data_IF_814664576437
#
_entry.id   IF_814664576437
#
_cell.length_a   1.000
_cell.length_b   1.000
_cell.length_c   1.000
_cell.angle_alpha   90.00
_cell.angle_beta   90.00
_cell.angle_gamma   90.00
#
_symmetry.space_group_name_H-M   'P 1'
#
loop_
_entity.id
_entity.type
_entity.pdbx_description
1 polymer ?
#
# COMPACT_ATOMS: atom_id res chain seq x y z
N UNK A 1 17.16 -9.87 24.04
CA UNK A 1 18.38 -9.16 23.75
C UNK A 1 19.81 -9.60 23.76
N UNK A 2 20.16 -9.06 22.72
CA UNK A 2 21.65 -9.41 22.15
C UNK A 2 22.56 -8.32 23.80
N UNK A 3 23.54 -9.24 24.08
CA UNK A 3 24.49 -8.32 25.36
C UNK A 3 24.93 -7.43 24.83
N UNK A 4 25.23 -6.83 23.65
CA UNK A 4 25.44 -4.96 23.15
C UNK A 4 24.17 -4.37 24.06
N UNK A 5 22.81 -4.88 23.13
CA UNK A 5 22.01 -4.09 23.58
C UNK A 5 21.35 -4.25 24.86
N UNK A 6 21.84 -4.95 26.18
CA UNK A 6 21.70 -4.86 27.52
C UNK A 6 22.73 -4.18 27.88
N UNK A 7 23.90 -3.90 27.62
CA UNK A 7 24.74 -2.87 28.01
C UNK A 7 24.51 -1.63 27.50
N UNK A 8 23.74 -1.26 26.37
CA UNK A 8 23.40 -0.24 26.06
C UNK A 8 22.05 0.52 26.89
N UNK A 9 21.04 -0.54 27.37
CA UNK A 9 19.94 -0.20 27.96
C UNK A 9 20.34 0.08 29.43
N UNK A 10 21.51 -0.27 30.24
CA UNK A 10 21.49 -0.16 31.20
C UNK A 10 22.74 0.98 31.89
N UNK A 11 23.09 1.87 30.34
CA UNK A 11 23.53 3.18 30.58
C UNK A 11 22.91 4.09 31.20
N UNK A 12 21.21 3.91 30.82
CA UNK A 12 20.02 4.60 31.12
C UNK A 12 20.37 4.55 32.70
N UNK A 13 19.39 5.71 33.21
CA UNK A 13 19.30 5.45 34.77
C UNK A 13 17.65 5.68 34.85
N UNK A 14 17.95 5.00 35.82
CA UNK A 14 16.38 4.54 36.11
C UNK A 14 15.62 3.40 35.91
N UNK A 15 15.21 3.15 36.58
CA UNK A 15 14.41 1.28 36.01
C UNK A 15 13.10 1.88 34.81
N UNK A 16 12.44 3.02 35.22
CA UNK A 16 11.34 3.53 33.69
C UNK A 16 11.81 3.32 32.43
N UNK A 17 13.33 4.05 32.47
CA UNK A 17 13.51 4.74 31.26
C UNK A 17 14.16 3.35 30.81
N UNK A 18 15.33 2.59 31.29
CA UNK A 18 15.72 1.22 31.09
C UNK A 18 14.73 0.30 30.49
N UNK A 19 13.34 -0.18 30.69
CA UNK A 19 12.40 -0.59 30.28
C UNK A 19 11.81 -0.37 29.15
N UNK A 20 11.87 1.28 29.40
CA UNK A 20 11.31 2.12 28.19
C UNK A 20 11.86 1.84 26.78
N UNK A 21 13.53 2.38 27.02
CA UNK A 21 13.97 1.92 25.80
C UNK A 21 14.08 0.71 24.81
N UNK A 22 14.42 -0.08 25.96
CA UNK A 22 14.29 -1.74 25.94
C UNK A 22 13.19 -2.08 25.56
N UNK A 23 11.83 -1.33 25.60
CA UNK A 23 10.94 -1.71 24.64
C UNK A 23 10.70 -1.27 23.88
N UNK A 24 10.93 0.14 23.38
CA UNK A 24 11.12 0.81 22.30
C UNK A 24 11.91 0.16 21.23
N UNK A 25 13.20 -0.63 21.40
CA UNK A 25 14.63 -0.68 20.71
C UNK A 25 13.91 -2.49 19.98
N UNK A 26 12.98 -2.83 21.16
CA UNK A 26 12.52 -4.28 20.43
C UNK A 26 11.27 -4.27 19.17
N UNK A 27 10.12 -3.01 19.48
CA UNK A 27 9.52 -2.52 18.51
C UNK A 27 9.91 -2.12 17.55
N UNK A 28 10.98 -1.25 17.03
CA UNK A 28 11.89 -0.83 15.87
C UNK A 28 12.88 -1.93 15.36
N UNK A 29 13.48 -2.96 16.58
CA UNK A 29 14.39 -4.21 15.95
C UNK A 29 13.08 -5.16 15.15
N UNK A 30 11.17 -5.24 15.83
CA UNK A 30 10.49 -5.96 15.56
C UNK A 30 9.37 -5.53 15.99
N UNK A 31 8.37 -5.45 15.02
CA UNK A 31 8.09 -5.28 13.39
C UNK A 31 8.88 -4.21 12.63
N UNK A 32 9.50 -2.82 13.60
CA UNK A 32 10.52 -2.11 12.50
C UNK A 32 9.78 -1.24 13.00
N UNK A 33 8.75 -1.02 13.62
CA UNK A 33 7.95 0.24 14.08
C UNK A 33 8.30 1.42 15.34
N UNK A 34 7.89 2.57 15.60
CA UNK A 34 7.98 3.23 17.01
C UNK A 34 6.84 2.99 17.43
N UNK A 35 6.47 2.45 19.03
CA UNK A 35 5.28 2.24 19.71
C UNK A 35 4.93 3.20 19.79
N UNK A 36 3.55 4.05 19.57
CA UNK A 36 2.63 5.15 19.69
C UNK A 36 2.73 5.94 21.08
N UNK A 37 2.41 7.22 21.48
CA UNK A 37 2.28 7.70 22.63
C UNK A 37 1.27 7.16 23.56
N UNK A 38 0.23 7.06 23.31
CA UNK A 38 -1.13 6.19 23.79
C UNK A 38 -1.39 4.87 23.08
N UNK A 39 -0.03 4.19 22.78
CA UNK A 39 0.41 2.80 22.95
C UNK A 39 0.41 2.03 23.90
N UNK A 40 0.08 1.06 24.21
CA UNK A 40 1.26 0.16 25.32
C UNK A 40 1.70 -1.13 24.91
N UNK A 41 2.81 -1.26 25.11
CA UNK A 41 3.22 -2.46 24.57
C UNK A 41 2.54 -3.71 24.78
N UNK A 42 2.66 -5.00 23.94
CA UNK A 42 2.30 -6.51 23.84
C UNK A 42 2.33 -6.62 25.52
N UNK A 43 1.33 -7.39 26.37
CA UNK A 43 1.86 -7.53 27.91
C UNK A 43 2.70 -8.38 27.87
N UNK A 44 3.02 -9.67 27.28
CA UNK A 44 4.14 -10.79 26.78
C UNK A 44 5.44 -9.97 26.58
N UNK A 45 5.67 -8.92 26.03
CA UNK A 45 6.88 -8.23 25.37
C UNK A 45 7.41 -8.00 26.61
N UNK A 46 6.46 -6.68 27.23
CA UNK A 46 6.75 -5.76 28.35
C UNK A 46 7.00 -6.81 29.39
N UNK A 47 6.20 -7.76 29.75
CA UNK A 47 7.02 -8.85 30.95
C UNK A 47 8.07 -9.85 30.30
N UNK A 48 8.67 -9.96 29.37
CA UNK A 48 9.35 -10.32 29.05
C UNK A 48 10.84 -9.64 28.79
N UNK A 49 10.73 -8.50 28.59
CA UNK A 49 11.70 -7.51 28.51
C UNK A 49 12.13 -7.12 30.08
N UNK A 50 11.11 -6.71 30.96
CA UNK A 50 10.96 -6.36 32.67
C UNK A 50 11.70 -7.37 33.23
N UNK A 51 11.37 -9.08 32.99
CA UNK A 51 12.39 -9.79 33.31
C UNK A 51 13.67 -9.73 32.91
N UNK A 52 14.22 -9.84 32.07
CA UNK A 52 15.61 -9.76 31.69
C UNK A 52 15.95 -7.67 32.46
N UNK A 53 15.57 -7.92 32.56
CA UNK A 53 16.20 -6.27 32.97
C UNK A 53 16.20 -6.39 34.58
N UNK A 54 15.61 -7.19 35.48
CA UNK A 54 15.13 -7.66 36.51
C UNK A 54 14.67 -6.36 36.91
N UNK A 55 13.35 -5.38 36.50
CA UNK A 55 12.91 -4.62 36.41
C UNK A 55 11.26 -4.81 36.85
N UNK A 56 10.77 -4.30 37.40
CA UNK A 56 9.37 -4.36 37.78
C UNK A 56 8.24 -4.20 36.44
N UNK A 57 7.77 -4.84 35.78
CA UNK A 57 6.62 -4.19 34.17
C UNK A 57 5.63 -2.80 34.59
N UNK A 58 5.22 -2.83 36.06
CA UNK A 58 4.49 -1.68 36.73
C UNK A 58 4.87 -0.20 36.13
N UNK A 59 6.47 -0.45 35.94
CA UNK A 59 7.15 1.24 35.88
C UNK A 59 7.12 1.70 34.64
N UNK A 60 6.51 1.03 33.70
CA UNK A 60 6.40 1.53 32.18
C UNK A 60 5.40 2.50 32.41
N UNK A 61 4.50 2.51 33.09
CA UNK A 61 3.85 3.57 33.50
C UNK A 61 4.21 4.98 33.64
N UNK A 62 5.46 4.86 34.55
CA UNK A 62 5.87 6.59 34.46
C UNK A 62 7.09 6.31 33.53
N UNK A 63 7.28 5.52 32.42
CA UNK A 63 7.96 5.81 31.52
C UNK A 63 7.04 6.17 30.03
N UNK A 64 5.37 5.87 30.35
CA UNK A 64 4.61 6.39 29.36
C UNK A 64 4.16 7.70 29.55
N UNK A 65 4.39 8.06 30.24
CA UNK A 65 3.85 9.16 31.01
C UNK A 65 4.97 10.46 30.59
N UNK A 66 6.21 10.48 30.00
CA UNK A 66 7.33 11.32 29.75
C UNK A 66 7.45 11.59 27.93
N UNK A 67 6.92 12.21 27.89
CA UNK A 67 7.18 12.12 26.15
C UNK A 67 7.79 12.72 25.58
N UNK A 68 8.72 14.01 25.98
CA UNK A 68 10.04 14.03 25.96
C UNK A 68 11.28 12.95 25.91
N UNK A 69 11.35 12.59 26.91
CA UNK A 69 12.29 11.75 27.44
C UNK A 69 12.09 10.37 26.12
N UNK A 70 10.72 9.93 25.71
CA UNK A 70 10.49 9.67 25.10
C UNK A 70 11.03 9.24 23.31
N UNK A 71 10.53 10.97 23.03
CA UNK A 71 11.14 11.10 22.22
C UNK A 71 12.82 11.22 21.70
N UNK A 72 13.59 11.67 22.74
CA UNK A 72 14.84 11.79 22.98
C UNK A 72 15.42 10.11 22.82
N UNK A 73 14.87 9.19 23.19
CA UNK A 73 15.04 7.74 23.15
C UNK A 73 15.02 7.29 21.89
N UNK A 74 13.90 7.76 21.44
CA UNK A 74 13.75 6.99 19.77
C UNK A 74 14.78 7.64 19.28
N UNK A 75 14.82 8.93 18.61
CA UNK A 75 16.37 9.37 18.04
C UNK A 75 17.60 8.74 18.36
N UNK A 76 18.16 8.88 19.49
CA UNK A 76 18.89 7.83 19.86
C UNK A 76 19.18 6.39 19.04
N UNK A 77 17.98 5.55 19.37
CA UNK A 77 17.45 4.00 19.31
C UNK A 77 17.62 4.23 17.85
N UNK A 78 17.51 5.36 16.66
CA UNK A 78 17.25 5.40 15.71
C UNK A 78 18.49 5.60 14.99
N UNK A 79 19.33 6.47 15.70
CA UNK A 79 20.65 6.53 14.85
C UNK A 79 21.51 4.94 15.53
N UNK A 80 21.17 4.72 16.50
CA UNK A 80 21.88 3.27 17.32
C UNK A 80 21.69 2.02 16.12
N UNK A 81 20.19 1.95 15.75
CA UNK A 81 20.06 1.05 14.82
C UNK A 81 20.42 1.23 13.45
N UNK A 82 20.82 2.61 13.17
CA UNK A 82 20.98 3.10 11.62
C UNK A 82 19.89 3.31 11.13
N UNK A 83 18.64 3.72 11.42
CA UNK A 83 17.09 3.74 11.22
C UNK A 83 17.16 5.20 10.60
N UNK A 84 16.14 5.57 9.42
CA UNK A 84 15.75 6.90 9.45
C UNK A 84 14.03 6.90 9.80
N UNK A 85 13.69 8.12 9.97
CA UNK A 85 12.38 8.56 10.28
C UNK A 85 11.71 8.76 8.79
N UNK A 86 10.22 8.24 8.78
CA UNK A 86 9.44 8.28 7.30
C UNK A 86 9.28 9.82 6.94
N UNK A 87 9.54 10.58 5.73
CA UNK A 87 9.53 11.81 5.59
C UNK A 87 8.53 12.12 4.21
N UNK A 88 7.82 13.27 4.07
CA UNK A 88 7.59 13.42 2.78
C UNK A 88 7.84 13.57 1.44
N UNK A 89 9.37 13.31 1.74
CA UNK A 89 9.98 12.83 0.54
C UNK A 89 9.76 11.24 0.32
N UNK A 90 9.46 10.98 1.42
CA UNK A 90 9.54 9.15 1.54
C UNK A 90 8.61 8.73 1.10
N UNK A 91 7.36 9.60 1.08
CA UNK A 91 6.05 9.15 1.37
C UNK A 91 5.95 9.54 -0.77
N UNK A 92 6.38 10.51 -0.97
CA UNK A 92 6.20 10.77 -2.52
C UNK A 92 7.27 9.41 -3.90
N UNK A 93 8.40 9.59 -3.05
CA UNK A 93 9.40 8.31 -3.51
C UNK A 93 8.80 7.11 -3.35
N UNK A 94 8.08 5.90 -2.36
CA UNK A 94 7.82 5.22 -2.21
C UNK A 94 6.33 4.99 -3.01
N UNK A 95 5.41 6.02 -3.54
CA UNK A 95 4.42 6.45 -4.16
C UNK A 95 4.99 5.95 -5.46
N UNK A 96 5.88 6.89 -6.17
CA UNK A 96 6.00 6.59 -7.35
C UNK A 96 7.01 5.47 -8.03
N UNK A 97 7.17 4.46 -6.36
CA UNK A 97 7.96 3.38 -7.04
C UNK A 97 6.92 2.13 -7.13
N UNK A 98 5.92 2.43 -6.30
CA UNK A 98 4.81 1.48 -5.95
C UNK A 98 3.91 1.59 -7.50
N UNK A 99 3.72 3.04 -7.86
CA UNK A 99 2.90 3.02 -9.12
C UNK A 99 2.87 1.76 -10.09
N UNK A 100 4.11 1.26 -10.78
CA UNK A 100 4.30 0.14 -11.62
C UNK A 100 3.29 -0.92 -10.92
N UNK A 101 3.79 -1.25 -10.18
CA UNK A 101 3.01 -2.57 -9.34
C UNK A 101 1.33 -2.09 -8.63
N UNK A 102 0.88 -0.99 -8.30
CA UNK A 102 -0.18 -0.84 -8.74
C UNK A 102 -1.29 -1.05 -10.03
N UNK A 103 -0.39 -0.34 -10.56
CA UNK A 103 -1.05 -0.73 -12.65
C UNK A 103 -1.48 -2.53 -12.69
N UNK A 104 -1.20 -3.23 -11.96
CA UNK A 104 -0.94 -4.70 -11.83
C UNK A 104 -2.08 -5.63 -11.35
N UNK A 105 -2.09 -4.69 -9.94
CA UNK A 105 -2.87 -5.45 -9.03
C UNK A 105 -3.19 -3.64 -8.21
N UNK A 106 -5.49 -4.62 -7.84
CA UNK A 106 -6.15 -4.30 -7.28
C UNK A 106 -5.93 -4.50 -5.78
N UNK A 107 -5.39 -5.76 -5.50
CA UNK A 107 -5.41 -6.02 -3.80
C UNK A 107 -4.45 -5.28 -3.21
N UNK A 108 -5.15 -4.21 -2.17
CA UNK A 108 -4.13 -3.60 -1.39
C UNK A 108 -3.25 -4.42 -0.32
N UNK A 109 -3.82 -5.34 0.03
CA UNK A 109 -2.69 -6.29 0.72
C UNK A 109 -1.57 -6.44 -0.02
N UNK A 110 -1.74 -7.15 -0.88
CA UNK A 110 -0.10 -7.28 -1.67
C UNK A 110 0.54 -5.77 -1.83
N UNK A 111 -0.25 -4.81 -2.26
CA UNK A 111 0.77 -3.74 -2.05
C UNK A 111 1.05 -3.17 -0.95
N UNK A 112 0.29 -2.92 0.04
CA UNK A 112 0.34 -3.08 1.45
C UNK A 112 2.00 -3.94 1.83
N UNK A 113 2.06 -4.83 1.88
CA UNK A 113 3.07 -6.09 1.80
C UNK A 113 4.27 -5.60 0.66
N UNK A 114 4.14 -5.15 0.18
CA UNK A 114 5.54 -4.49 -1.12
C UNK A 114 6.01 -3.16 -0.28
N UNK A 115 5.52 -2.33 -0.07
CA UNK A 115 5.64 -0.76 0.83
C UNK A 115 6.20 -1.45 2.02
N UNK A 116 6.15 -2.44 3.03
CA UNK A 116 6.04 -2.84 3.93
C UNK A 116 7.99 -3.10 3.83
N UNK A 117 8.01 -4.30 3.01
CA UNK A 117 9.11 -4.83 2.30
C UNK A 117 10.32 -4.03 2.20
N UNK A 118 10.02 -2.50 1.25
CA UNK A 118 10.58 -1.85 0.61
C UNK A 118 11.16 -0.54 1.89
N UNK A 119 10.20 -0.37 2.53
CA UNK A 119 10.41 0.39 3.90
C UNK A 119 11.68 0.06 4.52
N UNK A 120 11.40 -1.72 4.94
CA UNK A 120 12.70 -2.21 5.54
C UNK A 120 13.82 -2.17 4.75
N UNK A 121 13.96 -2.31 3.68
CA UNK A 121 15.12 -2.64 2.66
C UNK A 121 15.87 -1.09 2.45
N UNK A 122 15.07 0.25 2.64
CA UNK A 122 15.59 1.54 2.97
C UNK A 122 15.99 1.87 3.86
N UNK A 123 15.73 0.87 5.14
CA UNK A 123 15.55 1.21 6.72
C UNK A 123 15.41 2.38 6.99
N UNK A 124 13.78 2.63 6.77
CA UNK A 124 13.09 3.13 7.47
C UNK A 124 12.04 2.60 8.17
N UNK A 125 11.99 3.88 9.18
CA UNK A 125 10.72 3.23 10.32
C UNK A 125 9.64 2.28 9.64
N UNK A 126 8.83 1.90 10.01
CA UNK A 126 7.36 1.42 9.44
C UNK A 126 6.18 2.76 9.91
N UNK A 127 5.66 3.14 9.20
CA UNK A 127 4.76 4.60 9.11
C UNK A 127 3.25 3.58 10.15
N UNK A 128 2.33 4.14 10.60
CA UNK A 128 1.16 3.70 10.84
C UNK A 128 0.36 3.20 9.86
N UNK A 129 -0.81 2.25 9.90
CA UNK A 129 -1.17 1.56 9.07
C UNK A 129 -2.17 2.63 7.78
N UNK A 130 -2.55 3.55 8.74
CA UNK A 130 -2.97 4.64 7.92
C UNK A 130 -2.64 5.49 6.92
N UNK A 131 -1.20 5.64 6.96
CA UNK A 131 -0.06 5.93 6.23
C UNK A 131 -0.30 5.06 5.27
N UNK A 132 0.13 4.13 5.56
CA UNK A 132 0.41 2.77 4.39
C UNK A 132 -0.56 2.73 3.70
N UNK A 133 -1.45 2.74 3.85
CA UNK A 133 -2.86 2.63 3.19
C UNK A 133 -3.24 3.72 2.21
N UNK A 134 -2.58 5.16 3.01
CA UNK A 134 -2.50 6.34 2.05
C UNK A 134 -2.07 6.35 0.80
N UNK A 135 -0.97 5.65 0.84
CA UNK A 135 0.56 5.10 0.15
C UNK A 135 -0.39 4.04 -1.35
N UNK A 136 -0.71 3.31 -0.98
CA UNK A 136 -1.08 2.31 -1.64
C UNK A 136 -2.51 2.63 -2.71
N UNK A 137 -3.23 3.75 -1.65
CA UNK A 137 -4.65 4.47 -2.49
C UNK A 137 -3.78 5.36 -3.39
N UNK A 138 -3.15 6.35 -3.39
CA UNK A 138 -2.42 7.07 -4.14
C UNK A 138 -1.58 6.45 -5.00
N UNK A 139 -0.88 5.38 -4.82
CA UNK A 139 0.07 4.63 -5.81
C UNK A 139 -1.37 4.32 -6.86
N UNK A 140 -2.41 3.48 -5.98
CA UNK A 140 -3.42 3.07 -7.08
C UNK A 140 -4.09 4.22 -8.55
N UNK A 141 -4.47 5.05 -7.87
CA UNK A 141 -4.93 6.85 -7.87
C UNK A 141 -3.93 6.84 -9.60
N UNK A 142 -2.77 7.14 -8.86
CA UNK A 142 -1.71 7.45 -10.29
C UNK A 142 -1.71 6.23 -11.32
N UNK A 143 -1.47 5.05 -10.75
CA UNK A 143 -1.31 4.19 -11.87
C UNK A 143 -3.20 3.96 -12.66
N UNK A 144 -3.69 3.87 -12.51
CA UNK A 144 -5.42 4.42 -12.96
C UNK A 144 -4.94 5.30 -13.52
N UNK A 145 -4.91 6.46 -13.47
CA UNK A 145 -4.98 7.70 -14.32
C UNK A 145 -4.13 7.43 -15.16
N UNK A 146 -2.69 7.24 -15.06
CA UNK A 146 -1.96 6.85 -16.72
C UNK A 146 -2.44 5.31 -16.99
N UNK A 147 -2.89 4.56 -16.96
CA UNK A 147 -3.21 3.76 -17.33
C UNK A 147 -4.66 4.35 -18.46
N UNK A 148 -5.93 5.12 -17.78
CA UNK A 148 -6.59 5.23 -18.37
C UNK A 148 -5.81 6.87 -19.46
N UNK A 149 -5.46 7.49 -19.15
CA UNK A 149 -4.56 8.29 -20.41
C UNK A 149 -3.95 7.61 -21.76
N UNK A 150 -3.51 6.93 -21.23
CA UNK A 150 -3.09 5.84 -22.24
C UNK A 150 -4.09 5.35 -23.16
N UNK A 151 -4.81 4.62 -22.52
CA UNK A 151 -5.74 4.45 -23.10
C UNK A 151 -7.25 5.29 -23.97
N UNK A 152 -7.24 6.76 -23.92
CA UNK A 152 -7.53 8.06 -24.26
C UNK A 152 -6.49 8.43 -25.06
N UNK A 153 -5.64 8.03 -25.07
CA UNK A 153 -4.43 8.39 -25.72
C UNK A 153 -4.40 7.99 -27.40
N UNK A 154 -4.91 9.58 -28.43
CA UNK A 154 -4.49 9.19 -29.54
C UNK A 154 -6.34 8.62 -29.63
N UNK A 155 -7.55 9.24 -29.22
CA UNK A 155 -8.93 9.03 -29.17
C UNK A 155 -8.74 10.07 -29.91
N UNK A 156 -9.06 10.78 -31.23
CA UNK A 156 -10.41 12.01 -31.56
C UNK A 156 -11.87 11.93 -31.09
N UNK A 157 -12.12 13.59 -31.38
CA UNK A 157 -13.32 14.22 -30.54
C UNK A 157 -14.71 12.86 -31.08
N UNK A 158 -14.49 12.58 -32.10
CA UNK A 158 -15.98 12.09 -33.05
C UNK A 158 -15.63 10.69 -32.27
N UNK A 159 -14.73 9.94 -31.66
CA UNK A 159 -14.57 8.44 -31.10
C UNK A 159 -15.04 8.87 -29.99
N UNK A 160 -14.34 9.94 -28.86
CA UNK A 160 -14.36 10.38 -27.54
C UNK A 160 -15.92 10.37 -27.60
N UNK A 161 -17.13 11.18 -28.44
CA UNK A 161 -18.34 11.47 -28.76
C UNK A 161 -18.95 9.86 -28.88
N UNK A 162 -18.81 9.32 -29.35
CA UNK A 162 -19.09 7.27 -29.78
C UNK A 162 -19.09 6.52 -28.47
N UNK A 163 -17.82 7.23 -27.42
CA UNK A 163 -18.28 6.05 -26.05
C UNK A 163 -18.58 6.73 -25.35
N UNK A 164 -18.95 8.45 -24.94
CA UNK A 164 -19.49 8.81 -24.32
C UNK A 164 -21.12 8.70 -24.75
N UNK A 165 -21.67 8.35 -26.51
CA UNK A 165 -23.01 7.57 -26.35
C UNK A 165 -23.34 6.47 -25.60
N UNK A 166 -22.19 5.97 -25.37
CA UNK A 166 -22.57 4.52 -24.88
C UNK A 166 -23.20 4.15 -23.55
N UNK A 167 -22.74 5.62 -22.73
CA UNK A 167 -23.45 6.27 -21.51
C UNK A 167 -24.64 6.31 -21.22
N UNK A 168 -25.37 6.80 -22.67
CA UNK A 168 -26.74 7.16 -22.90
C UNK A 168 -27.64 5.84 -22.70
N UNK A 169 -28.92 6.35 -22.15
CA UNK A 169 -30.02 5.39 -22.35
C UNK A 169 -30.54 5.06 -23.37
N UNK A 170 -30.25 3.72 -23.64
CA UNK A 170 -31.51 3.56 -24.93
C UNK A 170 -33.12 3.63 -24.91
N UNK A 171 -33.52 4.33 -26.04
CA UNK A 171 -34.73 4.59 -26.02
C UNK A 171 -35.79 3.28 -25.72
N UNK A 172 -36.34 3.52 -24.93
CA UNK A 172 -37.24 2.47 -24.27
C UNK A 172 -36.58 1.33 -23.31
N UNK A 173 -35.13 2.00 -23.02
CA UNK A 173 -34.85 0.68 -21.70
C UNK A 173 -34.13 1.89 -20.70
N UNK A 174 -34.20 1.19 -18.85
CA UNK A 174 -33.91 1.66 -18.34
C UNK A 174 -32.31 2.01 -18.39
N UNK A 175 -31.81 0.58 -19.11
CA UNK A 175 -30.24 0.78 -19.50
C UNK A 175 -29.23 1.47 -20.32
N UNK A 176 -27.99 1.60 -20.30
CA UNK A 176 -27.42 2.59 -21.39
C UNK A 176 -26.90 1.40 -22.40
N UNK A 177 -26.67 1.95 -23.70
CA UNK A 177 -25.83 0.54 -24.28
C UNK A 177 -24.87 0.40 -23.75
N UNK A 178 -23.56 0.84 -22.94
CA UNK A 178 -22.89 0.11 -22.13
C UNK A 178 -23.40 -1.00 -21.26
N UNK A 179 -24.30 -0.61 -20.60
CA UNK A 179 -24.55 -1.78 -19.78
C UNK A 179 -25.28 -2.65 -20.51
N UNK A 180 -26.22 -2.45 -21.67
CA UNK A 180 -26.74 -3.77 -22.53
C UNK A 180 -25.50 -4.79 -23.39
N UNK A 181 -24.28 -4.04 -23.60
CA UNK A 181 -23.07 -4.48 -24.31
C UNK A 181 -22.38 -5.55 -23.15
N UNK A 182 -22.37 -5.43 -22.05
CA UNK A 182 -22.11 -5.96 -20.42
C UNK A 182 -23.14 -7.30 -19.88
N UNK A 183 -23.43 -7.06 -20.81
CA UNK A 183 -24.76 -8.58 -20.34
C UNK A 183 -24.87 -9.23 -20.70
N UNK A 184 -24.51 -10.78 -19.55
CA UNK A 184 -23.56 -11.53 -20.31
C UNK A 184 -24.49 -12.86 -20.99
N UNK A 185 -23.59 -13.51 -21.89
CA UNK A 185 -25.06 -14.26 -22.98
C UNK A 185 -26.24 -15.01 -22.16
N UNK A 186 -27.10 -15.26 -22.90
CA UNK A 186 -28.02 -15.96 -21.90
C UNK A 186 -27.82 -17.29 -22.42
N UNK A 187 -28.72 -18.29 -22.21
CA UNK A 187 -28.73 -19.78 -22.83
C UNK A 187 -28.69 -19.65 -23.99
N UNK A 188 -28.11 -20.67 -24.65
CA UNK A 188 -27.79 -21.28 -26.26
C UNK A 188 -29.27 -21.64 -26.97
N UNK A 189 -29.78 -20.37 -27.29
CA UNK A 189 -30.74 -20.40 -28.17
C UNK A 189 -30.42 -18.89 -29.07
N UNK A 190 -31.30 -19.73 -30.22
CA UNK A 190 -31.10 -18.94 -31.24
C UNK A 190 -31.39 -17.24 -31.29
N UNK A 191 -32.41 -17.12 -29.95
CA UNK A 191 -32.67 -15.62 -30.33
C UNK A 191 -31.57 -14.92 -29.12
N UNK A 192 -30.65 -15.51 -28.86
CA UNK A 192 -29.70 -15.52 -27.88
C UNK A 192 -28.27 -14.98 -28.30
N UNK A 193 -28.11 -16.15 -29.52
CA UNK A 193 -26.97 -15.89 -30.25
C UNK A 193 -27.31 -14.58 -31.70
N UNK A 194 -28.56 -14.31 -31.68
CA UNK A 194 -28.68 -13.23 -32.74
C UNK A 194 -28.44 -11.58 -31.93
N UNK A 195 -28.71 -11.88 -30.85
CA UNK A 195 -28.62 -10.89 -29.72
C UNK A 195 -27.32 -10.99 -29.33
N UNK A 196 -26.09 -11.80 -28.84
CA UNK A 196 -24.55 -11.73 -29.18
C UNK A 196 -24.62 -10.81 -30.73
N UNK A 197 -24.41 -11.66 -31.42
CA UNK A 197 -24.34 -11.29 -33.29
C UNK A 197 -24.13 -9.62 -33.06
N UNK A 198 -25.23 -9.26 -32.79
CA UNK A 198 -25.66 -7.75 -32.75
C UNK A 198 -24.59 -6.90 -31.65
N UNK A 199 -24.75 -7.64 -30.56
CA UNK A 199 -23.68 -6.82 -29.51
C UNK A 199 -22.24 -6.49 -30.45
N UNK A 200 -21.62 -7.80 -30.73
CA UNK A 200 -20.08 -8.50 -31.59
C UNK A 200 -20.44 -6.89 -32.90
N UNK A 201 -21.56 -6.71 -33.49
CA UNK A 201 -21.32 -5.71 -34.38
C UNK A 201 -21.44 -4.07 -33.98
N UNK A 202 -22.14 -3.80 -33.02
CA UNK A 202 -22.24 -2.79 -32.25
C UNK A 202 -20.83 -2.45 -31.52
N UNK A 203 -20.04 -3.27 -30.99
CA UNK A 203 -18.61 -3.34 -30.47
C UNK A 203 -17.79 -3.19 -31.25
N UNK A 204 -17.84 -4.05 -32.86
CA UNK A 204 -17.21 -3.48 -33.93
C UNK A 204 -17.30 -2.24 -34.24
N UNK A 205 -18.58 -1.48 -34.51
CA UNK A 205 -18.81 -0.12 -35.34
C UNK A 205 -18.04 1.07 -34.46
N UNK A 206 -17.77 0.68 -33.21
CA UNK A 206 -16.86 1.77 -32.21
C UNK A 206 -15.45 1.99 -32.93
N UNK A 207 -14.74 1.23 -33.69
CA UNK A 207 -13.73 0.69 -34.35
C UNK A 207 -12.37 0.81 -33.45
N UNK A 208 -12.63 0.03 -32.23
CA UNK A 208 -11.59 -0.12 -31.26
C UNK A 208 -10.91 -0.62 -31.56
N UNK A 209 -10.42 -1.61 -33.02
CA UNK A 209 -9.10 -2.22 -33.47
C UNK A 209 -8.02 -1.59 -32.84
N UNK A 210 -7.46 -0.48 -33.23
CA UNK A 210 -6.32 0.28 -32.97
C UNK A 210 -6.07 0.12 -31.99
N UNK A 211 -6.54 -0.21 -30.33
CA UNK A 211 -6.80 -0.15 -29.13
C UNK A 211 -6.18 -1.92 -28.31
N UNK A 212 -6.13 -2.91 -29.28
CA UNK A 212 -6.40 -4.39 -28.87
C UNK A 212 -4.77 -4.42 -29.49
N UNK A 213 -3.89 -3.43 -29.95
CA UNK A 213 -2.60 -3.89 -30.50
C UNK A 213 -1.87 -3.19 -29.38
N UNK A 214 -2.21 -2.31 -28.51
CA UNK A 214 -1.27 -1.62 -27.16
C UNK A 214 -1.10 -3.05 -26.64
N UNK A 215 0.34 -3.62 -26.21
CA UNK A 215 0.60 -4.50 -25.78
C UNK A 215 0.37 -4.57 -24.13
N UNK A 216 -0.60 -4.85 -23.57
CA UNK A 216 -0.60 -5.06 -22.00
C UNK A 216 0.66 -5.90 -21.89
N UNK A 217 1.08 -6.72 -22.71
CA UNK A 217 2.65 -7.12 -22.24
C UNK A 217 3.82 -5.88 -21.93
N UNK A 218 3.85 -4.77 -22.55
CA UNK A 218 4.81 -4.01 -21.82
C UNK A 218 4.80 -3.57 -20.64
N UNK A 219 3.16 -3.50 -19.95
CA UNK A 219 3.33 -3.54 -18.60
C UNK A 219 3.54 -4.85 -17.71
N UNK A 220 4.13 -6.04 -18.31
CA UNK A 220 4.23 -7.22 -17.90
C UNK A 220 5.55 -7.07 -17.69
N UNK A 221 6.34 -6.47 -18.41
CA UNK A 221 7.82 -6.82 -18.20
C UNK A 221 8.83 -5.92 -17.89
N UNK A 222 8.62 -4.81 -17.63
CA UNK A 222 9.05 -4.21 -16.41
C UNK A 222 8.73 -4.39 -14.95
N UNK A 223 7.86 -5.23 -14.73
CA UNK A 223 7.70 -5.98 -13.42
C UNK A 223 7.94 -7.20 -12.95
N UNK A 224 8.25 -7.64 -13.85
CA UNK A 224 8.98 -9.78 -13.82
C UNK A 224 10.57 -9.30 -13.18
N UNK A 225 11.21 -8.05 -13.15
CA UNK A 225 12.77 -7.51 -12.30
C UNK A 225 12.52 -7.48 -11.00
N UNK A 226 11.48 -6.64 -10.35
CA UNK A 226 11.19 -5.86 -8.99
C UNK A 226 10.34 -7.33 -8.21
N UNK A 227 9.62 -8.16 -8.77
CA UNK A 227 8.88 -9.63 -7.73
C UNK A 227 9.58 -10.36 -7.88
N UNK A 228 10.64 -10.31 -8.51
CA UNK A 228 11.71 -11.87 -8.74
C UNK A 228 12.80 -11.60 -7.41
N UNK A 229 13.10 -10.79 -6.87
CA UNK A 229 13.64 -10.07 -5.38
C UNK A 229 13.16 -10.20 -4.09
N UNK A 230 12.12 -10.78 -3.90
CA UNK A 230 11.50 -10.71 -2.64
C UNK A 230 11.40 -12.23 -2.54
#
# INVERSE_FOLDING_TARGET
MSKSDLAFVQQHRGDPNRLGIAVQMSYLQHPGRVLGENENPHPRLLHFVATQLGVAADVWMLYAARDETRREHVAELLLRLGLAQFTAEDFRAVVSWLEPAAAQTTRGLVLAQAVVAELRKRRIVLSPVAVIERLCAEAATRAQRTVFARLTDGLDAERRGQLDELLELRDGSPYSSLAWLRTPPGPPTARAIVMHIKRLYAIRAIRLERFWFMPLHSLKTQSSACIRRV
#
